data_IF_318065479145
#
_entry.id   IF_318065479145
#
_cell.length_a   1.000
_cell.length_b   1.000
_cell.length_c   1.000
_cell.angle_alpha   90.00
_cell.angle_beta   90.00
_cell.angle_gamma   90.00
#
_symmetry.space_group_name_H-M   'P 1'
#
loop_
_entity.id
_entity.type
_entity.pdbx_description
1 polymer ?
#
# COMPACT_ATOMS: atom_id res chain seq x y z
N UNK A 1 7.39 9.66 13.49
CA UNK A 1 6.57 8.86 12.29
C UNK A 1 5.43 9.12 12.40
N UNK A 2 4.52 9.10 11.78
CA UNK A 2 3.19 9.24 11.44
C UNK A 2 2.52 8.84 10.23
N UNK A 3 2.31 7.22 10.38
CA UNK A 3 2.26 6.49 8.91
C UNK A 3 0.07 6.78 9.06
N UNK A 4 -0.67 6.62 8.19
CA UNK A 4 -1.76 5.94 8.20
C UNK A 4 -2.28 4.63 7.05
N UNK A 5 -3.05 3.89 7.45
CA UNK A 5 -3.52 3.10 6.18
C UNK A 5 -3.67 3.67 4.67
N UNK A 6 -3.76 2.83 3.77
CA UNK A 6 -3.60 3.53 2.27
C UNK A 6 -5.28 3.78 2.32
N UNK A 7 -6.62 3.36 2.26
CA UNK A 7 -7.60 3.26 3.12
C UNK A 7 -8.00 4.37 4.07
N UNK A 8 -8.74 5.48 3.50
CA UNK A 8 -9.36 6.02 4.98
C UNK A 8 -10.68 6.37 4.82
N UNK A 9 -11.80 5.66 5.40
CA UNK A 9 -12.99 5.42 5.24
C UNK A 9 -13.45 5.73 6.62
N UNK A 10 -14.98 6.85 6.26
CA UNK A 10 -15.54 6.98 7.58
C UNK A 10 -16.11 6.23 8.17
N UNK A 11 -16.24 5.95 9.69
CA UNK A 11 -16.78 5.45 10.57
C UNK A 11 -18.21 4.97 10.16
N UNK A 12 -18.80 3.97 10.32
CA UNK A 12 -20.42 3.39 9.49
C UNK A 12 -21.15 3.75 11.40
N UNK A 13 -22.48 4.33 11.50
CA UNK A 13 -23.20 3.91 12.51
C UNK A 13 -23.32 2.78 13.15
N UNK A 14 -22.90 2.75 14.39
CA UNK A 14 -23.15 1.66 15.20
C UNK A 14 -21.67 0.69 15.32
N UNK A 15 -20.56 1.03 14.24
CA UNK A 15 -19.75 0.04 13.85
C UNK A 15 -18.20 0.38 15.28
N UNK A 16 -17.74 -1.00 15.61
CA UNK A 16 -16.65 -0.90 16.66
C UNK A 16 -15.82 0.05 15.97
N UNK A 17 -14.81 0.34 16.90
CA UNK A 17 -13.54 1.04 16.39
C UNK A 17 -12.63 -0.25 15.73
N UNK A 18 -12.32 -1.53 16.06
CA UNK A 18 -11.93 -2.61 15.55
C UNK A 18 -12.76 -2.91 14.37
N UNK A 19 -13.37 -3.00 14.40
CA UNK A 19 -14.42 -3.20 13.08
C UNK A 19 -13.96 -1.59 12.13
N UNK A 20 -14.33 -0.63 12.35
CA UNK A 20 -13.84 0.49 11.57
C UNK A 20 -12.29 0.30 11.35
N UNK A 21 -11.05 0.00 12.20
CA UNK A 21 -10.10 0.44 11.93
C UNK A 21 -9.35 -0.84 10.74
N UNK A 22 -9.98 -2.38 11.31
CA UNK A 22 -9.58 -3.37 10.81
C UNK A 22 -10.19 -3.32 8.93
N UNK A 23 -11.21 -2.38 8.31
CA UNK A 23 -11.36 -2.40 7.45
C UNK A 23 -10.95 -1.46 6.50
N UNK A 24 -9.63 -0.81 7.24
CA UNK A 24 -8.86 0.35 6.18
C UNK A 24 -7.95 -0.44 5.64
N UNK A 25 -7.56 -1.73 6.02
CA UNK A 25 -6.44 -2.54 4.99
C UNK A 25 -6.83 -3.80 5.07
N UNK A 26 -7.64 -4.31 4.20
CA UNK A 26 -8.21 -5.30 4.50
C UNK A 26 -7.38 -6.51 3.65
N UNK A 27 -6.28 -7.03 3.97
CA UNK A 27 -5.38 -8.03 3.98
C UNK A 27 -5.63 -9.41 2.62
N UNK A 28 -5.86 -9.41 1.91
CA UNK A 28 -5.40 -11.03 1.18
C UNK A 28 -4.73 -11.73 1.55
N UNK A 29 -4.94 -12.79 2.90
CA UNK A 29 -4.37 -13.85 3.42
C UNK A 29 -3.98 -15.06 2.58
N UNK A 30 -3.88 -15.24 1.27
CA UNK A 30 -3.82 -15.92 0.32
C UNK A 30 -2.43 -15.42 -0.42
N UNK A 31 -2.50 -13.94 -0.35
CA UNK A 31 -1.11 -13.47 -1.35
C UNK A 31 -0.49 -12.61 -0.09
N UNK A 32 -0.40 -12.66 0.96
CA UNK A 32 0.35 -12.21 2.12
C UNK A 32 1.97 -12.02 2.27
N UNK A 33 2.45 -11.80 2.34
CA UNK A 33 4.44 -11.43 3.04
C UNK A 33 4.58 -12.55 4.11
N UNK A 34 6.05 -12.48 3.64
CA UNK A 34 7.25 -12.29 2.80
C UNK A 34 6.84 -14.20 1.36
N UNK A 35 6.04 -14.51 2.11
CA UNK A 35 5.77 -16.20 0.64
C UNK A 35 4.33 -16.13 0.95
N UNK A 36 3.64 -16.32 -0.52
CA UNK A 36 1.99 -15.91 -0.37
C UNK A 36 1.78 -17.83 -0.68
N UNK A 37 0.58 -18.26 -0.68
CA UNK A 37 0.22 -19.15 -0.56
C UNK A 37 1.13 -21.05 -1.16
N UNK A 38 1.61 -20.16 -2.95
CA UNK A 38 2.24 -20.57 -3.75
C UNK A 38 3.59 -20.46 -3.12
N UNK A 39 4.23 -20.30 -2.04
CA UNK A 39 5.94 -20.74 -1.59
C UNK A 39 6.09 -19.88 -2.48
N UNK A 40 5.72 -18.50 -3.25
CA UNK A 40 6.59 -17.29 -4.05
C UNK A 40 6.79 -16.11 -2.93
N UNK A 41 7.89 -15.89 -3.10
CA UNK A 41 8.66 -14.39 -2.46
C UNK A 41 7.78 -13.22 -2.60
N UNK A 42 6.81 -12.68 -2.59
CA UNK A 42 6.33 -11.53 -2.44
C UNK A 42 6.50 -10.51 -1.64
N UNK A 43 6.80 -9.27 -1.84
CA UNK A 43 7.52 -7.94 -1.43
C UNK A 43 6.54 -7.36 -0.58
N UNK A 44 5.34 -7.81 -0.67
CA UNK A 44 4.17 -6.69 0.60
C UNK A 44 2.88 -7.64 0.42
N UNK A 45 1.82 -6.98 0.39
CA UNK A 45 0.55 -7.61 0.84
C UNK A 45 -0.62 -7.18 -0.08
N UNK A 46 -1.48 -7.98 -0.97
CA UNK A 46 -2.82 -7.53 -1.49
C UNK A 46 -4.04 -7.15 -0.17
N UNK A 47 -4.36 -5.90 -0.79
CA UNK A 47 -5.41 -5.03 0.19
C UNK A 47 -6.32 -4.60 -0.81
N UNK A 48 -7.11 -6.06 -0.22
CA UNK A 48 -8.65 -6.26 -1.23
C UNK A 48 -9.61 -4.95 -1.05
N UNK A 49 -10.37 -4.58 -1.71
CA UNK A 49 -11.25 -3.61 -2.20
C UNK A 49 -12.85 -3.88 -2.58
N UNK A 50 -13.54 -3.51 -2.06
CA UNK A 50 -14.81 -3.90 -2.63
C UNK A 50 -15.73 -2.51 -2.62
N UNK A 51 -15.73 -2.12 -3.61
CA UNK A 51 -16.99 -1.08 -4.67
C UNK A 51 -18.85 -1.78 -4.31
N UNK A 52 -19.03 -3.20 -3.59
CA UNK A 52 -19.75 -3.27 -3.36
C UNK A 52 -20.74 -2.26 -2.32
N UNK A 53 -21.51 -1.98 -3.11
CA UNK A 53 -22.60 -1.25 -2.16
C UNK A 53 -23.32 -1.87 -1.00
N UNK A 54 -23.32 -3.28 -0.85
CA UNK A 54 -23.82 -4.56 -0.33
C UNK A 54 -22.91 -4.40 0.82
N UNK A 55 -21.82 -4.62 0.52
CA UNK A 55 -20.93 -4.42 1.77
C UNK A 55 -21.01 -2.95 2.79
N UNK A 56 -21.74 -2.01 2.52
CA UNK A 56 -21.78 -1.10 2.90
C UNK A 56 -20.99 0.52 2.45
N UNK A 57 -20.37 0.65 1.28
CA UNK A 57 -19.58 1.13 0.58
C UNK A 57 -20.73 1.60 -0.43
N UNK A 58 -20.69 3.40 0.31
CA UNK A 58 -21.43 4.03 -0.79
C UNK A 58 -21.12 5.18 -1.88
N UNK A 59 -19.87 4.59 -2.41
CA UNK A 59 -18.79 5.97 -2.92
C UNK A 59 -17.32 4.44 -3.30
N UNK A 60 -16.80 4.95 -4.69
CA UNK A 60 -15.38 4.49 -5.04
C UNK A 60 -14.84 4.75 -3.98
N UNK A 61 -13.94 3.62 -3.93
CA UNK A 61 -12.47 3.95 -2.81
C UNK A 61 -11.37 4.18 -3.44
N UNK A 62 -10.70 5.18 -2.69
CA UNK A 62 -9.69 6.05 -3.63
C UNK A 62 -8.65 5.47 -2.18
N UNK A 63 -7.06 4.78 -2.74
CA UNK A 63 -5.93 4.37 -2.56
C UNK A 63 -5.34 5.91 -2.14
N UNK A 64 -4.84 6.55 -0.70
CA UNK A 64 -4.04 7.48 0.00
C UNK A 64 -2.77 7.36 0.46
N UNK A 65 -1.84 8.07 0.12
CA UNK A 65 -0.80 8.45 0.59
C UNK A 65 -0.35 7.95 2.16
N UNK A 66 0.20 6.85 2.47
CA UNK A 66 0.09 6.78 4.24
C UNK A 66 1.14 7.50 4.78
N UNK A 67 1.99 8.27 4.03
CA UNK A 67 2.40 9.60 4.96
C UNK A 67 3.25 10.80 4.00
N UNK A 68 3.94 11.36 4.23
CA UNK A 68 4.08 12.50 3.56
C UNK A 68 5.59 12.43 2.45
N UNK A 69 5.54 12.41 1.25
CA UNK A 69 6.17 12.01 0.79
C UNK A 69 6.49 12.76 -0.79
N UNK A 70 7.76 12.16 -1.58
CA UNK A 70 7.62 12.74 -3.39
C UNK A 70 7.32 11.69 -4.07
N UNK A 71 6.83 11.82 -4.98
CA UNK A 71 6.35 10.68 -6.47
C UNK A 71 7.95 10.42 -6.92
N UNK A 72 8.87 9.26 -6.90
CA UNK A 72 9.78 8.98 -7.16
C UNK A 72 9.97 8.03 -8.63
N UNK A 73 8.31 7.27 -8.64
CA UNK A 73 8.38 6.71 -9.94
C UNK A 73 7.07 6.31 -9.61
N UNK A 74 6.37 6.25 -11.13
CA UNK A 74 4.88 6.07 -11.20
C UNK A 74 4.43 5.33 -12.95
N UNK A 75 3.78 4.94 -12.86
CA UNK A 75 2.90 4.48 -14.29
C UNK A 75 1.78 4.45 -14.43
N UNK A 76 0.82 5.32 -15.45
CA UNK A 76 -0.25 5.74 -15.82
C UNK A 76 -1.00 4.17 -16.05
N UNK A 77 -2.22 4.32 -15.45
CA UNK A 77 -2.68 2.66 -15.76
C UNK A 77 -3.15 2.06 -17.33
N UNK A 78 -2.79 1.05 -17.97
CA UNK A 78 -3.16 0.65 -19.13
C UNK A 78 -5.05 0.52 -19.31
N UNK A 79 -5.40 1.09 -20.15
CA UNK A 79 -6.37 0.97 -21.07
C UNK A 79 -6.97 -0.71 -20.64
N UNK A 80 -8.31 -0.65 -19.76
CA UNK A 80 -9.19 -1.67 -19.92
C UNK A 80 -8.87 -2.99 -20.89
N UNK A 81 -9.02 -2.47 -22.00
CA UNK A 81 -8.72 -3.14 -23.08
C UNK A 81 -7.16 -3.73 -23.44
N UNK A 82 -6.03 -3.39 -23.21
CA UNK A 82 -5.50 -4.20 -22.94
C UNK A 82 -4.79 -4.67 -21.66
N UNK A 83 -5.66 -4.22 -20.25
CA UNK A 83 -5.62 -4.59 -19.40
C UNK A 83 -6.30 -6.53 -19.80
N UNK A 84 -7.41 -6.60 -20.62
CA UNK A 84 -7.87 -8.22 -20.88
C UNK A 84 -7.51 -8.57 -21.57
N UNK A 85 -6.17 -8.13 -21.77
CA UNK A 85 -5.37 -9.43 -23.25
C UNK A 85 -4.10 -9.26 -22.09
N UNK A 86 -3.21 -10.46 -22.97
CA UNK A 86 -2.23 -10.58 -22.57
C UNK A 86 -1.13 -9.52 -22.83
N UNK A 87 -0.37 -9.65 -21.70
CA UNK A 87 0.20 -9.96 -20.84
C UNK A 87 -0.61 -9.59 -19.39
N UNK A 88 -1.19 -8.93 -19.56
CA UNK A 88 -2.23 -8.23 -18.55
C UNK A 88 -3.21 -9.04 -17.40
N UNK A 89 -3.59 -10.09 -18.83
CA UNK A 89 -4.64 -11.18 -18.59
C UNK A 89 -3.91 -12.60 -18.40
N UNK A 90 -2.77 -12.38 -18.02
CA UNK A 90 -2.57 -14.21 -18.04
C UNK A 90 -2.79 -15.02 -16.58
N UNK A 91 -3.36 -14.41 -16.28
CA UNK A 91 -3.78 -15.68 -14.66
C UNK A 91 -5.61 -15.05 -14.39
N UNK A 92 -5.85 -14.15 -15.11
CA UNK A 92 -7.17 -12.94 -14.70
C UNK A 92 -6.74 -11.86 -14.87
N UNK A 93 -7.76 -10.99 -15.56
CA UNK A 93 -7.33 -9.25 -15.74
C UNK A 93 -6.82 -8.68 -14.30
N UNK A 94 -5.57 -8.29 -14.66
CA UNK A 94 -4.81 -7.44 -14.00
C UNK A 94 -4.04 -6.31 -13.89
N UNK A 95 -4.95 -4.96 -13.15
CA UNK A 95 -4.18 -3.38 -13.49
C UNK A 95 -2.95 -3.37 -13.35
N UNK A 96 -1.96 -2.37 -14.11
CA UNK A 96 -0.64 -2.50 -13.92
C UNK A 96 -0.27 -0.91 -13.93
N UNK A 97 -1.65 -0.02 -13.10
CA UNK A 97 -0.56 1.31 -12.91
C UNK A 97 0.11 1.43 -11.27
N UNK A 98 0.68 2.00 -11.12
CA UNK A 98 1.58 2.32 -9.70
C UNK A 98 1.79 3.61 -9.36
N UNK A 99 2.43 3.29 -7.92
CA UNK A 99 3.14 5.31 -7.77
C UNK A 99 4.09 4.00 -6.60
N UNK A 100 5.11 4.68 -6.73
CA UNK A 100 6.62 4.54 -5.72
C UNK A 100 6.28 6.14 -4.90
N UNK A 101 6.58 5.88 -3.73
CA UNK A 101 7.08 7.38 -2.39
C UNK A 101 7.99 7.28 -2.06
N UNK A 102 8.92 7.89 -2.26
CA UNK A 102 10.03 8.56 -0.86
C UNK A 102 9.50 9.09 0.17
N UNK A 103 9.57 8.60 1.18
CA UNK A 103 9.41 9.22 2.80
C UNK A 103 10.45 9.26 3.10
N UNK A 104 10.59 10.76 3.83
CA UNK A 104 11.62 10.56 5.12
C UNK A 104 11.02 11.23 6.33
N UNK A 105 11.31 10.78 7.42
CA UNK A 105 11.11 11.06 9.06
C UNK A 105 12.51 11.24 9.86
N UNK A 106 11.97 12.24 10.96
CA UNK A 106 12.92 11.85 12.05
C UNK A 106 12.15 11.31 13.29
N UNK A 107 12.88 10.76 13.86
CA UNK A 107 12.30 9.16 14.59
C UNK A 107 12.98 9.39 16.19
N UNK A 108 13.58 10.28 16.47
CA UNK A 108 14.09 10.52 17.80
C UNK A 108 15.51 12.14 17.37
N UNK A 109 16.45 11.94 18.29
CA UNK A 109 17.19 12.62 19.02
C UNK A 109 18.58 12.23 17.40
N UNK A 110 18.51 12.99 16.94
CA UNK A 110 19.44 12.93 15.48
C UNK A 110 19.23 11.70 14.73
N UNK A 111 17.78 10.36 14.97
CA UNK A 111 17.97 10.14 14.00
C UNK A 111 16.73 10.04 13.12
N UNK A 112 17.38 10.52 11.43
CA UNK A 112 16.38 10.53 9.82
C UNK A 112 16.46 9.04 9.70
N UNK A 113 15.35 8.85 8.65
CA UNK A 113 14.85 7.53 8.39
C UNK A 113 14.42 7.76 6.77
N UNK A 114 15.17 7.74 6.08
CA UNK A 114 14.04 7.12 4.34
C UNK A 114 13.59 5.65 4.20
N UNK A 115 12.12 5.80 3.85
CA UNK A 115 11.69 4.59 3.12
C UNK A 115 10.66 5.30 2.09
N UNK A 116 9.80 3.50 1.91
CA UNK A 116 9.71 3.88 0.52
C UNK A 116 8.37 2.95 0.55
N UNK A 117 6.83 3.93 -0.13
CA UNK A 117 5.87 3.15 -0.18
C UNK A 117 5.53 3.15 -1.67
N UNK A 118 4.75 1.84 -1.96
CA UNK A 118 4.71 1.07 -3.25
C UNK A 118 3.50 1.01 -2.94
N UNK A 119 2.52 1.38 -4.24
CA UNK A 119 0.97 1.12 -4.26
C UNK A 119 1.14 0.78 -5.77
N UNK A 120 0.76 -0.76 -6.24
CA UNK A 120 0.52 -1.13 -7.55
C UNK A 120 -0.87 -1.83 -7.97
N UNK A 121 -1.11 -2.05 -9.18
CA UNK A 121 -2.67 -2.48 -9.55
C UNK A 121 -3.46 -1.31 -9.74
N UNK A 122 -3.48 -0.32 -9.55
CA UNK A 122 -4.19 1.09 -9.82
C UNK A 122 -4.60 1.22 -11.27
N UNK A 123 -6.12 1.53 -11.32
CA UNK A 123 -6.91 1.37 -12.52
C UNK A 123 -7.41 3.01 -12.93
N UNK A 124 -7.25 2.76 -14.10
CA UNK A 124 -8.69 4.10 -14.65
C UNK A 124 -7.68 5.29 -14.96
N UNK A 125 -7.40 6.25 -13.94
CA UNK A 125 -6.45 7.36 -13.39
C UNK A 125 -5.46 7.35 -12.10
N UNK A 126 -4.49 8.03 -12.23
CA UNK A 126 -3.91 8.56 -10.94
C UNK A 126 -4.24 9.53 -10.61
N UNK A 127 -4.30 10.19 -9.73
CA UNK A 127 -4.65 11.52 -8.51
C UNK A 127 -3.84 12.72 -9.94
N UNK A 128 -4.42 13.66 -10.23
CA UNK A 128 -3.61 14.40 -11.20
C UNK A 128 -2.56 15.03 -10.47
N UNK A 129 -2.34 15.43 -9.31
CA UNK A 129 -1.37 15.63 -8.40
C UNK A 129 0.13 14.44 -8.85
N UNK A 130 -0.09 13.32 -8.79
CA UNK A 130 1.14 12.66 -9.13
C UNK A 130 1.87 12.70 -10.79
N UNK A 131 2.44 13.47 -10.14
CA UNK A 131 4.27 13.68 -11.67
C UNK A 131 5.30 13.29 -10.56
N UNK A 132 5.80 13.67 -12.07
CA UNK A 132 7.63 13.46 -11.20
C UNK A 132 8.17 14.63 -10.20
N UNK A 133 9.09 13.96 -9.00
CA UNK A 133 8.93 14.81 -8.27
C UNK A 133 8.14 15.57 -7.32
N UNK A 134 7.12 15.33 -7.09
CA UNK A 134 5.59 16.22 -6.58
C UNK A 134 5.87 15.94 -5.29
N UNK A 135 5.44 16.38 -4.68
CA UNK A 135 4.87 16.23 -2.70
C UNK A 135 3.71 16.08 -2.69
N UNK A 136 3.59 14.92 -2.03
CA UNK A 136 1.85 14.69 -1.59
C UNK A 136 2.09 14.69 -0.13
N UNK A 137 0.80 14.66 0.42
CA UNK A 137 0.70 14.78 1.54
C UNK A 137 -0.08 13.52 2.24
N UNK A 138 0.23 13.40 3.73
CA UNK A 138 -0.75 11.94 3.96
C UNK A 138 -1.82 12.32 3.69
N UNK A 139 -2.43 11.20 3.50
CA UNK A 139 -3.84 11.10 3.26
C UNK A 139 -4.23 11.64 1.61
N UNK A 140 -3.54 12.35 0.80
CA UNK A 140 -3.70 12.53 -0.08
C UNK A 140 -4.34 11.87 -1.05
N UNK A 141 -5.05 11.77 -1.92
CA UNK A 141 -5.59 10.64 -3.05
C UNK A 141 -4.19 10.08 -4.01
N UNK A 142 -3.92 8.83 -4.39
CA UNK A 142 -2.84 8.12 -5.59
C UNK A 142 -3.88 7.88 -6.57
N UNK A 143 -4.94 7.35 -6.24
CA UNK A 143 -5.17 6.57 -7.53
C UNK A 143 -6.37 5.63 -6.80
N UNK A 144 -7.50 4.80 -7.70
CA UNK A 144 -8.21 4.03 -7.25
C UNK A 144 -7.75 2.35 -7.20
N UNK A 145 -7.78 1.74 -6.55
CA UNK A 145 -7.89 0.35 -6.49
C UNK A 145 -8.40 0.03 -7.75
N UNK A 146 -7.33 -1.46 -8.37
CA UNK A 146 -7.97 -1.86 -9.27
C UNK A 146 -8.06 -3.41 -9.28
N UNK A 147 -7.50 -4.14 -10.49
CA UNK A 147 -8.00 -5.57 -10.19
C UNK A 147 -6.44 -6.49 -10.33
N UNK A 148 -6.45 -7.39 -9.65
CA UNK A 148 -5.19 -8.46 -9.72
C UNK A 148 -5.75 -9.99 -9.51
N UNK A 149 -5.45 -10.41 -10.96
CA UNK A 149 -5.96 -11.93 -11.05
C UNK A 149 -7.72 -11.94 -11.14
N UNK A 150 -8.47 -10.57 -11.42
CA UNK A 150 -9.77 -11.18 -11.57
C UNK A 150 -10.39 -10.69 -9.69
N UNK A 151 -9.04 -10.52 -8.93
CA UNK A 151 -9.99 -9.71 -7.87
C UNK A 151 -9.78 -8.17 -7.57
N UNK A 152 -10.48 -7.47 -6.97
CA UNK A 152 -10.93 -6.33 -6.77
C UNK A 152 -9.64 -5.83 -5.22
N UNK A 153 -8.07 -5.43 -5.90
CA UNK A 153 -7.07 -5.70 -4.51
C UNK A 153 -6.54 -4.66 -5.47
N UNK A 154 -5.64 -3.88 -4.34
CA UNK A 154 -4.30 -3.22 -5.06
C UNK A 154 -2.94 -3.95 -4.27
N UNK A 155 -2.21 -3.90 -4.58
CA UNK A 155 -0.48 -4.55 -3.96
C UNK A 155 -0.01 -3.06 -3.11
N UNK A 156 -0.03 -3.41 -2.01
CA UNK A 156 0.92 -2.38 -1.10
C UNK A 156 2.17 -2.99 -0.34
N UNK A 157 3.59 -1.83 -0.25
CA UNK A 157 4.60 -2.69 0.11
C UNK A 157 5.28 -1.36 0.63
N UNK A 158 6.02 -1.41 2.08
CA UNK A 158 6.18 -0.71 2.77
C UNK A 158 8.14 -1.15 2.79
N UNK A 159 9.48 -0.65 2.03
CA UNK A 159 10.59 -0.72 2.44
C UNK A 159 11.40 0.02 2.51
N UNK A 160 12.46 -0.39 3.06
CA UNK A 160 13.73 0.61 3.32
C UNK A 160 15.00 -0.59 2.96
N UNK A 161 16.22 0.85 3.15
CA UNK A 161 17.43 -0.37 2.93
C UNK A 161 17.94 -1.04 4.23
N UNK A 162 18.74 -1.87 4.35
CA UNK A 162 19.78 -1.86 5.84
C UNK A 162 19.81 -1.09 6.30
N UNK A 163 20.54 0.15 6.30
CA UNK A 163 20.78 1.26 6.83
C UNK A 163 19.89 1.44 7.44
N UNK A 164 18.43 2.21 7.22
CA UNK A 164 17.22 2.58 7.40
C UNK A 164 16.86 1.50 8.08
N UNK A 165 16.59 0.12 7.59
CA UNK A 165 16.40 -0.44 8.83
C UNK A 165 16.50 -0.98 10.37
N UNK A 166 17.95 -0.51 10.20
CA UNK A 166 18.88 -0.43 11.42
C UNK A 166 18.97 0.28 12.24
N UNK A 167 18.42 1.63 11.77
CA UNK A 167 17.68 2.79 12.61
C UNK A 167 16.59 2.74 13.06
N UNK A 168 15.54 1.48 12.77
CA UNK A 168 14.49 1.50 12.68
C UNK A 168 14.44 0.29 13.86
N UNK A 169 14.95 -0.83 14.23
CA UNK A 169 15.26 -1.90 14.67
C UNK A 169 16.59 -2.16 15.82
N UNK A 170 17.60 -1.51 15.30
CA UNK A 170 18.32 -1.11 15.86
C UNK A 170 19.42 -2.68 16.25
N UNK A 171 18.84 -3.05 14.74
CA UNK A 171 19.23 -4.89 14.90
C UNK A 171 19.53 -5.30 13.48
N UNK A 172 20.58 -5.94 13.12
CA UNK A 172 20.89 -7.14 11.92
C UNK A 172 19.93 -8.00 11.57
N UNK A 173 19.36 -8.76 12.48
CA UNK A 173 19.34 -9.83 12.72
C UNK A 173 17.58 -10.18 12.94
N UNK A 174 16.67 -10.89 12.59
CA UNK A 174 15.44 -11.09 12.82
C UNK A 174 15.00 -11.38 14.54
N UNK A 175 15.57 -11.80 15.19
CA UNK A 175 15.27 -12.33 16.44
C UNK A 175 15.78 -11.31 17.40
N UNK A 176 15.19 -10.92 18.48
CA UNK A 176 14.80 -9.97 19.60
C UNK A 176 15.31 -10.57 20.87
N UNK A 177 16.47 -10.50 21.61
CA UNK A 177 16.66 -10.95 22.66
C UNK A 177 16.16 -10.66 23.85
N UNK A 178 15.11 -11.09 24.25
CA UNK A 178 13.73 -10.93 25.06
C UNK A 178 14.52 -11.00 26.90
N UNK A 179 15.49 -10.87 26.34
CA UNK A 179 16.17 -11.22 28.09
C UNK A 179 16.91 -9.91 28.44
N UNK A 180 16.67 -9.20 28.11
CA UNK A 180 17.29 -7.91 28.07
C UNK A 180 16.52 -6.18 27.50
N UNK A 181 16.57 -5.55 28.37
CA UNK A 181 15.94 -4.08 28.20
C UNK A 181 16.69 -3.33 27.36
N UNK A 182 15.40 -3.20 25.80
CA UNK A 182 16.22 -2.50 24.41
C UNK A 182 15.73 -2.92 23.43
N UNK A 183 16.04 -2.25 22.26
CA UNK A 183 15.93 -2.51 21.07
C UNK A 183 16.97 -3.73 20.57
#
# INVERSE_FOLDING_TARGET
>A
MIISPPFVRPRNAAESDLSWVSRMMPVDINRDFPLNRHASWHGGVHVLHTDRREEGYDRIEFVRAIADGEVVSFRSPSSTAKRDTFPLNYDGRTDDGYVLLKHQTDIGENCHVEYYSLYMHLMDRLDPAIRDGARVWRKDRIGQSGMVSETNAFHFQVFCDNENMLKLTGRTTAELDITRDGR
#
